data_IF_800717543326
#
_entry.id   IF_800717543326
#
_cell.length_a   1.000
_cell.length_b   1.000
_cell.length_c   1.000
_cell.angle_alpha   90.00
_cell.angle_beta   90.00
_cell.angle_gamma   90.00
#
_symmetry.space_group_name_H-M   'P 1'
#
loop_
_entity.id
_entity.type
_entity.pdbx_description
1 polymer ?
#
# COMPACT_ATOMS: atom_id res chain seq x y z
N UNK A 1 7.07 -9.03 18.39
CA UNK A 1 5.50 -8.95 18.01
C UNK A 1 4.88 -7.98 17.44
N UNK A 2 3.89 -8.07 16.24
CA UNK A 2 4.07 -7.17 15.14
C UNK A 2 2.53 -6.62 15.75
N UNK A 3 2.03 -5.51 15.81
CA UNK A 3 0.76 -4.54 15.81
C UNK A 3 0.24 -4.64 14.67
N UNK A 4 -1.17 -5.05 14.05
CA UNK A 4 -1.36 -5.01 12.79
C UNK A 4 -2.67 -3.29 12.84
N UNK A 5 -2.56 -2.39 12.48
CA UNK A 5 -3.58 -1.25 12.58
C UNK A 5 -3.85 -0.53 11.21
N UNK A 6 -4.76 0.11 10.97
CA UNK A 6 -5.50 1.03 10.18
C UNK A 6 -5.17 2.10 10.83
N UNK A 7 -4.92 3.13 10.41
CA UNK A 7 -4.94 4.64 10.81
C UNK A 7 -6.64 5.54 11.15
N UNK A 8 -6.98 5.45 10.47
CA UNK A 8 -8.20 5.67 10.23
C UNK A 8 -9.17 5.20 10.90
N UNK A 9 -8.74 4.05 11.63
CA UNK A 9 -9.87 3.00 12.47
C UNK A 9 -9.60 2.67 13.92
N UNK A 10 -8.03 3.73 14.15
CA UNK A 10 -7.74 2.95 15.54
C UNK A 10 -7.97 3.86 16.61
N UNK A 11 -8.89 4.76 16.47
CA UNK A 11 -9.33 5.47 17.65
C UNK A 11 -10.91 5.06 18.47
N UNK A 12 -11.43 5.74 19.65
CA UNK A 12 -12.41 5.24 19.65
C UNK A 12 -13.51 6.20 19.06
N UNK A 13 -13.39 7.11 18.91
CA UNK A 13 -14.32 8.37 18.70
C UNK A 13 -14.52 8.48 17.04
N UNK A 14 -15.87 8.44 16.69
CA UNK A 14 -16.46 7.98 15.57
C UNK A 14 -16.04 9.12 14.16
N UNK A 15 -15.38 9.11 14.24
CA UNK A 15 -14.74 9.60 12.57
C UNK A 15 -13.29 8.81 12.32
N UNK A 16 -12.86 9.44 11.26
CA UNK A 16 -11.38 9.25 10.71
C UNK A 16 -10.18 9.31 11.47
N UNK A 17 -9.68 8.87 11.88
CA UNK A 17 -8.30 8.91 12.95
C UNK A 17 -7.14 9.40 11.63
N UNK A 18 -6.48 10.05 12.13
CA UNK A 18 -5.22 10.95 11.53
C UNK A 18 -4.02 10.03 12.07
N UNK A 19 -3.02 10.33 11.37
CA UNK A 19 -1.31 10.44 11.42
C UNK A 19 -0.82 10.67 12.71
N UNK A 20 -1.52 12.18 13.23
CA UNK A 20 -1.01 12.96 14.03
C UNK A 20 -1.61 12.35 15.42
N UNK A 21 -3.24 12.24 15.09
CA UNK A 21 -3.98 11.08 16.57
C UNK A 21 -3.41 9.71 16.82
N UNK A 22 -2.81 9.00 15.65
CA UNK A 22 -2.27 7.92 16.08
C UNK A 22 -1.00 8.01 16.74
N UNK A 23 0.08 8.97 16.20
CA UNK A 23 1.14 8.86 17.01
C UNK A 23 0.92 9.61 18.83
N UNK A 24 0.05 10.33 18.64
CA UNK A 24 0.25 10.89 20.03
C UNK A 24 -0.51 10.13 20.75
N UNK A 25 -2.06 9.88 20.40
CA UNK A 25 -2.47 8.67 21.41
C UNK A 25 -2.66 7.16 21.37
N UNK A 26 -1.90 6.50 20.53
CA UNK A 26 -2.31 4.60 19.83
C UNK A 26 -0.83 4.87 20.47
N UNK A 27 -0.02 5.18 19.45
CA UNK A 27 1.88 4.30 19.52
C UNK A 27 2.02 4.24 20.84
N UNK A 28 2.15 5.00 22.03
CA UNK A 28 2.42 5.09 23.32
C UNK A 28 1.96 3.97 23.88
N UNK A 29 0.88 3.52 23.70
CA UNK A 29 0.21 2.37 24.41
C UNK A 29 0.56 0.86 23.29
N UNK A 30 0.51 0.79 22.13
CA UNK A 30 1.59 0.16 21.45
C UNK A 30 2.51 -0.23 22.54
N UNK A 31 3.82 0.70 22.75
CA UNK A 31 4.66 0.99 22.76
C UNK A 31 4.91 0.32 24.60
N UNK A 32 3.98 0.66 25.45
CA UNK A 32 3.81 0.12 26.66
C UNK A 32 3.51 -1.50 26.79
N UNK A 33 2.51 -2.21 25.57
CA UNK A 33 2.51 -3.03 25.82
C UNK A 33 3.60 -4.19 25.11
N UNK A 34 4.70 -4.02 25.06
CA UNK A 34 5.98 -3.96 24.66
C UNK A 34 6.39 -4.65 23.04
N UNK A 35 4.97 -4.30 21.92
CA UNK A 35 4.95 -4.56 20.61
C UNK A 35 6.52 -3.75 20.32
N UNK A 36 7.26 -4.53 19.62
CA UNK A 36 8.50 -3.76 18.50
C UNK A 36 8.15 -3.91 17.13
N UNK A 37 6.99 -3.82 16.84
CA UNK A 37 6.76 -3.72 15.19
C UNK A 37 5.69 -2.71 15.15
N UNK A 38 5.16 -2.10 14.06
CA UNK A 38 3.23 -1.88 13.72
C UNK A 38 3.25 -2.17 12.07
N UNK A 39 2.72 -3.28 11.81
CA UNK A 39 2.02 -3.12 10.48
C UNK A 39 0.81 -1.89 10.03
N UNK A 40 0.96 -1.02 9.15
CA UNK A 40 0.44 -0.06 8.93
C UNK A 40 -0.65 -0.73 7.71
N UNK A 41 -1.58 -1.39 7.73
CA UNK A 41 -2.52 -1.27 6.60
C UNK A 41 -2.62 -0.49 5.87
N UNK A 42 -2.90 -0.64 4.30
CA UNK A 42 -2.88 -0.10 3.41
C UNK A 42 -2.97 1.69 3.48
N UNK A 43 -2.02 2.29 3.18
CA UNK A 43 -2.20 4.01 3.57
C UNK A 43 -1.49 4.56 2.59
N UNK A 44 -1.30 3.79 0.96
CA UNK A 44 -1.02 4.53 -0.73
C UNK A 44 -3.00 5.58 -0.78
N UNK A 45 -2.32 6.32 -1.14
CA UNK A 45 -3.71 7.34 -1.87
C UNK A 45 -4.80 6.39 -2.70
N UNK A 46 -5.99 6.76 -2.14
CA UNK A 46 -6.96 6.01 -2.80
C UNK A 46 -8.61 6.94 -2.61
N UNK A 47 -9.15 6.55 -3.78
CA UNK A 47 -10.48 7.34 -4.08
C UNK A 47 -11.26 6.65 -2.10
N UNK A 48 -11.61 5.23 -2.70
CA UNK A 48 -12.50 4.89 -1.46
C UNK A 48 -12.21 4.63 -0.39
N UNK A 49 -12.67 5.25 0.47
CA UNK A 49 -12.28 4.47 2.09
C UNK A 49 -12.57 3.00 2.79
N UNK A 50 -13.83 2.70 2.09
CA UNK A 50 -14.15 1.36 2.19
C UNK A 50 -13.79 0.65 2.15
N UNK A 51 -13.14 1.09 0.91
CA UNK A 51 -11.52 -0.10 0.80
C UNK A 51 -10.75 -0.26 1.15
N UNK A 52 -10.28 0.04 2.94
CA UNK A 52 -9.44 0.38 3.59
C UNK A 52 -7.89 0.41 3.39
N UNK A 53 -8.12 1.14 1.81
CA UNK A 53 -6.97 1.44 1.28
C UNK A 53 -6.39 0.66 0.45
N UNK A 54 -7.02 -0.55 -0.01
CA UNK A 54 -6.63 -1.47 -0.96
C UNK A 54 -7.36 -1.36 -2.03
N UNK A 55 -7.51 -0.11 -2.89
CA UNK A 55 -8.06 0.17 -4.09
C UNK A 55 -7.35 1.36 -3.94
N UNK A 56 -5.58 1.53 -4.58
CA UNK A 56 -4.40 2.59 -4.59
C UNK A 56 -5.01 2.93 -5.61
N UNK A 57 -5.37 3.98 -5.89
CA UNK A 57 -4.96 5.05 -7.06
C UNK A 57 -3.78 5.63 -7.66
N UNK A 58 -2.77 5.85 -6.51
CA UNK A 58 -1.67 6.81 -6.24
C UNK A 58 -0.71 6.14 -5.85
N UNK A 59 0.15 5.39 -6.25
CA UNK A 59 1.22 4.74 -5.49
C UNK A 59 2.17 5.06 -4.80
N UNK A 60 2.73 6.32 -4.97
CA UNK A 60 3.67 7.28 -4.46
C UNK A 60 3.31 8.48 -3.77
N UNK A 61 1.80 7.94 -3.25
CA UNK A 61 1.40 9.34 -2.36
C UNK A 61 0.54 8.56 -1.10
N UNK A 62 1.16 9.21 0.29
CA UNK A 62 0.45 8.92 1.19
C UNK A 62 -1.01 9.09 1.21
N UNK A 63 -1.60 8.49 1.84
CA UNK A 63 -3.38 8.74 1.50
C UNK A 63 -3.52 10.06 2.29
N UNK A 64 -4.04 11.06 1.54
CA UNK A 64 -4.62 12.90 1.96
C UNK A 64 -5.59 12.11 2.83
N UNK A 65 -6.21 11.34 3.38
CA UNK A 65 -7.54 11.17 4.60
C UNK A 65 -6.74 11.16 5.81
N UNK A 66 -5.43 10.46 6.15
CA UNK A 66 -5.10 10.41 7.58
C UNK A 66 -4.03 11.64 7.58
N UNK A 67 -4.16 12.62 7.06
CA UNK A 67 -3.23 14.00 6.74
C UNK A 67 -2.09 14.35 5.87
N UNK A 68 -1.10 14.90 6.60
CA UNK A 68 0.01 15.07 5.46
C UNK A 68 1.18 13.90 5.52
N UNK A 69 1.85 14.29 4.04
CA UNK A 69 3.14 13.14 4.06
C UNK A 69 4.14 13.43 5.34
N UNK A 70 4.35 14.56 5.67
CA UNK A 70 5.24 14.69 6.92
C UNK A 70 4.59 14.17 8.09
N UNK A 71 3.24 14.45 7.96
CA UNK A 71 2.43 14.15 9.60
C UNK A 71 3.25 12.21 9.61
N UNK A 72 2.39 11.80 8.44
CA UNK A 72 3.24 10.16 8.29
C UNK A 72 4.68 10.12 8.62
N UNK A 73 5.49 11.00 7.87
CA UNK A 73 7.15 10.72 8.49
C UNK A 73 7.16 11.14 10.11
N UNK A 74 6.66 12.00 10.39
CA UNK A 74 6.78 12.45 12.01
C UNK A 74 6.18 11.04 12.93
N UNK A 75 5.12 10.38 12.80
CA UNK A 75 4.37 9.22 13.02
C UNK A 75 5.58 8.12 12.77
N UNK A 76 6.31 7.80 11.89
CA UNK A 76 7.30 7.03 11.65
C UNK A 76 8.74 7.17 12.46
N UNK A 77 8.77 8.28 12.56
CA UNK A 77 10.08 8.99 13.46
C UNK A 77 9.71 8.47 14.96
N UNK A 78 8.79 8.76 15.27
CA UNK A 78 8.48 8.53 16.62
C UNK A 78 8.25 7.13 17.18
N UNK A 79 8.04 6.34 16.13
CA UNK A 79 7.70 4.89 16.07
C UNK A 79 9.15 4.49 16.27
N UNK A 80 10.31 4.89 15.54
CA UNK A 80 11.62 4.97 15.74
C UNK A 80 12.54 5.14 16.78
N UNK A 81 12.39 5.89 17.47
CA UNK A 81 12.55 6.84 18.98
C UNK A 81 12.17 5.89 19.67
N UNK A 82 11.08 5.04 19.52
CA UNK A 82 10.47 4.04 20.58
C UNK A 82 10.37 3.13 20.48
N UNK A 83 11.98 2.50 19.65
CA UNK A 83 12.24 1.51 19.56
C UNK A 83 11.14 0.11 18.19
N UNK A 84 10.36 0.63 17.64
CA UNK A 84 9.22 0.16 17.22
C UNK A 84 9.88 0.00 15.70
N UNK A 85 9.70 -1.08 14.76
CA UNK A 85 9.57 -0.79 13.63
C UNK A 85 8.29 -0.89 12.69
N UNK A 86 8.28 0.03 11.60
CA UNK A 86 7.39 0.25 10.68
C UNK A 86 7.29 -0.44 9.47
N UNK A 87 6.42 -1.62 9.29
CA UNK A 87 5.93 -2.21 8.18
C UNK A 87 4.66 -1.55 7.66
N UNK A 88 5.22 -1.17 6.21
CA UNK A 88 3.78 -0.54 5.39
C UNK A 88 2.96 -2.43 4.60
N UNK A 89 1.82 -2.45 4.75
CA UNK A 89 1.06 -3.21 4.02
C UNK A 89 0.94 -2.43 2.26
N UNK A 90 1.66 -3.07 1.11
CA UNK A 90 1.56 -2.30 0.04
C UNK A 90 0.64 -3.13 -1.00
N UNK A 91 -0.03 -2.80 -1.55
CA UNK A 91 -0.62 -3.40 -2.81
C UNK A 91 0.28 -3.30 -4.01
N UNK A 92 0.78 -4.26 -4.32
CA UNK A 92 1.38 -4.43 -6.14
C UNK A 92 0.48 -5.21 -6.20
N UNK A 93 -0.15 -5.95 -6.12
CA UNK A 93 -0.96 -7.17 -6.73
C UNK A 93 -2.35 -6.72 -7.71
N UNK A 94 -3.23 -5.34 -7.57
CA UNK A 94 -3.47 -4.66 -8.74
C UNK A 94 -3.77 -3.19 -8.23
N UNK A 95 -4.72 -2.33 -8.81
CA UNK A 95 -5.13 -1.35 -8.85
C UNK A 95 -6.54 -0.59 -9.16
N UNK A 96 -6.88 0.27 -8.39
CA UNK A 96 -8.28 0.69 -8.39
C UNK A 96 -8.46 0.83 -10.05
N UNK A 97 -10.01 0.47 -10.40
CA UNK A 97 -10.49 0.46 -11.31
C UNK A 97 -11.22 1.84 -11.97
N UNK A 98 -9.94 2.81 -12.03
CA UNK A 98 -9.69 4.62 -12.33
C UNK A 98 -9.33 4.79 -13.10
N UNK A 99 -10.06 5.58 -14.12
CA UNK A 99 -9.14 6.08 -15.53
C UNK A 99 -9.13 7.82 -14.58
N UNK A 100 -9.47 8.41 -14.08
CA UNK A 100 -9.57 9.56 -13.95
C UNK A 100 -8.56 10.15 -12.67
N UNK A 101 -8.64 9.53 -11.78
CA UNK A 101 -7.70 9.29 -10.48
C UNK A 101 -6.67 8.30 -10.33
N UNK A 102 -6.44 7.42 -11.23
CA UNK A 102 -5.64 5.90 -11.19
C UNK A 102 -4.53 5.52 -12.31
N UNK A 103 -4.38 4.63 -12.47
CA UNK A 103 -3.43 4.28 -13.67
C UNK A 103 -4.36 3.50 -14.91
N UNK A 104 -5.93 3.05 -14.58
CA UNK A 104 -6.34 2.80 -15.60
C UNK A 104 -6.44 3.19 -17.23
N UNK A 105 -6.21 4.72 -17.38
CA UNK A 105 -5.77 5.15 -18.71
C UNK A 105 -5.04 6.28 -19.04
N UNK A 106 -3.64 5.86 -17.98
CA UNK A 106 -2.69 7.51 -17.43
C UNK A 106 -2.32 7.96 -19.02
N UNK A 107 -1.55 7.10 -19.92
CA UNK A 107 -1.30 8.12 -20.98
C UNK A 107 -1.93 8.04 -22.00
N UNK A 108 -3.31 7.76 -22.23
CA UNK A 108 -4.31 7.01 -22.58
C UNK A 108 -3.93 5.63 -23.76
N UNK A 109 -3.26 5.02 -22.71
CA UNK A 109 -3.40 3.77 -22.97
C UNK A 109 -3.96 2.74 -22.35
N UNK A 110 -4.88 2.11 -21.87
CA UNK A 110 -5.54 1.21 -20.98
C UNK A 110 -4.62 0.43 -20.44
N UNK A 111 -3.56 -0.47 -21.23
CA UNK A 111 -2.89 -1.36 -21.22
C UNK A 111 -1.31 -1.05 -20.56
N UNK A 112 -1.09 0.36 -20.24
CA UNK A 112 0.23 0.49 -19.91
C UNK A 112 0.95 0.05 -18.69
N UNK A 113 0.15 -0.03 -18.45
CA UNK A 113 0.19 -1.28 -16.65
C UNK A 113 -0.01 -2.32 -16.67
N UNK A 114 -1.32 -2.65 -17.51
CA UNK A 114 -2.31 -3.92 -16.99
C UNK A 114 -2.37 -4.87 -17.89
N UNK A 115 -2.34 -5.72 -17.90
CA UNK A 115 -2.89 -6.90 -19.22
C UNK A 115 -3.56 -7.01 -20.03
N UNK A 116 -3.65 -6.93 -21.07
CA UNK A 116 -4.95 -6.46 -22.14
C UNK A 116 -5.80 -6.88 -21.82
N UNK A 117 -7.19 -7.70 -22.44
CA UNK A 117 -8.63 -8.12 -22.60
C UNK A 117 -8.81 -8.94 -21.20
N UNK A 118 -9.01 -9.95 -21.27
CA UNK A 118 -9.76 -10.55 -19.90
C UNK A 118 -9.42 -10.32 -18.68
N UNK A 119 -7.60 -10.69 -19.17
CA UNK A 119 -6.88 -10.59 -18.03
C UNK A 119 -6.81 -9.27 -17.19
N UNK A 120 -7.01 -8.04 -18.05
CA UNK A 120 -6.82 -7.02 -17.26
C UNK A 120 -7.38 -6.52 -15.83
N UNK A 121 -8.66 -7.48 -15.72
CA UNK A 121 -10.00 -7.21 -14.64
C UNK A 121 -9.63 -8.37 -13.93
N UNK A 122 -9.31 -8.33 -12.17
CA UNK A 122 -9.50 -8.87 -11.60
C UNK A 122 -11.00 -8.85 -10.78
N UNK A 123 -12.27 -9.92 -11.47
CA UNK A 123 -13.23 -9.66 -11.15
C UNK A 123 -13.99 -9.98 -9.77
N UNK A 124 -13.08 -10.97 -8.59
CA UNK A 124 -13.27 -10.67 -7.58
C UNK A 124 -13.09 -9.60 -6.50
N UNK A 125 -12.18 -8.83 -6.79
CA UNK A 125 -11.71 -7.29 -6.23
C UNK A 125 -12.10 -6.10 -6.90
N UNK A 126 -12.58 -6.24 -8.43
CA UNK A 126 -12.80 -5.44 -8.75
C UNK A 126 -11.75 -4.09 -9.24
N UNK A 127 -10.62 -4.64 -9.60
CA UNK A 127 -9.50 -3.86 -9.75
C UNK A 127 -9.24 -4.35 -11.05
N UNK A 128 -7.69 -3.75 -11.47
CA UNK A 128 -6.66 -4.01 -12.57
C UNK A 128 -5.48 -4.63 -11.98
N UNK A 129 -4.98 -5.56 -12.72
CA UNK A 129 -4.35 -6.64 -13.12
C UNK A 129 -2.83 -5.96 -13.66
N UNK A 130 -1.71 -6.04 -12.88
CA UNK A 130 -0.66 -5.47 -13.28
C UNK A 130 0.02 -6.20 -14.14
N UNK A 131 0.46 -6.57 -15.29
CA UNK A 131 1.66 -7.23 -16.48
C UNK A 131 2.67 -6.90 -15.74
N UNK A 132 3.21 -7.91 -15.09
CA UNK A 132 4.49 -8.46 -14.42
C UNK A 132 5.74 -8.78 -15.14
N UNK A 133 4.98 -9.00 -17.00
CA UNK A 133 5.89 -9.41 -18.10
C UNK A 133 6.42 -8.10 -18.78
N UNK A 134 6.00 -6.95 -17.88
CA UNK A 134 6.31 -5.70 -18.59
C UNK A 134 7.35 -5.33 -18.24
N UNK A 135 8.97 -5.01 -18.28
CA UNK A 135 10.35 -4.26 -17.76
C UNK A 135 9.61 -3.04 -16.84
N UNK A 136 9.25 -1.96 -17.29
CA UNK A 136 8.68 -0.63 -17.24
C UNK A 136 7.76 -1.01 -15.67
N UNK A 137 6.75 -2.30 -15.92
CA UNK A 137 5.87 -2.27 -14.78
C UNK A 137 6.43 -2.45 -13.49
N UNK A 138 7.16 -3.89 -13.96
CA UNK A 138 8.54 -4.23 -12.78
C UNK A 138 9.47 -3.33 -12.24
N UNK A 139 9.96 -2.07 -13.35
CA UNK A 139 10.76 -1.17 -12.27
C UNK A 139 9.89 -0.41 -11.86
N UNK A 140 8.46 0.06 -12.35
CA UNK A 140 7.43 0.88 -11.73
C UNK A 140 7.51 0.44 -9.95
N UNK A 141 6.99 -0.84 -10.05
CA UNK A 141 6.41 -1.47 -8.72
C UNK A 141 8.07 -1.23 -7.87
N UNK A 142 9.27 -1.79 -8.22
CA UNK A 142 11.04 -1.81 -7.15
C UNK A 142 10.96 -0.40 -6.86
N UNK A 143 10.32 0.54 -7.99
CA UNK A 143 10.75 2.06 -7.45
C UNK A 143 9.98 2.48 -6.54
N UNK A 144 8.42 1.96 -6.74
CA UNK A 144 7.25 2.29 -5.57
C UNK A 144 8.26 1.87 -4.15
N UNK A 145 8.32 0.77 -4.11
CA UNK A 145 9.17 -0.12 -3.04
C UNK A 145 10.24 0.82 -2.14
N UNK A 146 11.54 1.26 -3.19
CA UNK A 146 12.49 2.29 -3.06
C UNK A 146 12.25 3.49 -2.62
N UNK A 147 11.17 4.20 -2.79
CA UNK A 147 10.07 5.38 -2.50
C UNK A 147 9.77 5.46 -1.24
N UNK A 148 9.17 4.42 -0.67
CA UNK A 148 9.12 4.04 0.74
C UNK A 148 9.48 4.09 1.83
N UNK A 149 10.48 3.38 1.49
CA UNK A 149 11.90 2.81 2.03
C UNK A 149 12.60 4.17 2.46
N UNK A 150 12.87 4.45 1.24
CA UNK A 150 14.03 5.79 1.48
C UNK A 150 13.70 7.45 1.61
N UNK A 151 12.14 7.59 1.30
CA UNK A 151 11.64 8.83 1.40
C UNK A 151 11.23 8.86 3.03
N UNK A 152 9.81 7.64 3.24
CA UNK A 152 9.37 7.67 4.22
C UNK A 152 10.15 7.31 5.72
N UNK A 153 10.76 6.24 5.02
CA UNK A 153 12.13 5.53 6.10
C UNK A 153 11.18 3.89 7.04
N UNK A 154 10.58 3.56 5.87
CA UNK A 154 9.50 2.49 6.35
C UNK A 154 10.52 1.36 6.31
N UNK A 155 10.80 0.44 7.73
CA UNK A 155 11.42 -0.70 7.62
C UNK A 155 11.30 -2.43 6.80
N UNK A 156 10.46 -1.93 6.08
CA UNK A 156 9.56 -3.49 5.19
C UNK A 156 8.60 -3.06 5.05
N UNK A 157 7.88 -4.23 4.56
CA UNK A 157 6.49 -4.35 3.93
C UNK A 157 6.07 -5.70 3.86
N UNK A 158 4.51 -5.78 4.09
CA UNK A 158 3.74 -6.50 3.81
C UNK A 158 3.18 -6.39 3.01
N UNK A 159 3.60 -7.50 1.50
CA UNK A 159 2.65 -7.78 0.13
C UNK A 159 1.17 -7.70 0.20
N UNK A 160 0.19 -7.23 0.34
CA UNK A 160 -1.22 -8.03 -0.01
C UNK A 160 -1.62 -8.89 -1.97
N UNK A 161 -2.20 -9.53 -1.27
CA UNK A 161 -2.56 -10.20 -2.25
C UNK A 161 -1.62 -11.49 -3.36
N UNK A 162 -0.38 -11.57 -2.60
CA UNK A 162 0.47 -12.36 -3.37
C UNK A 162 0.15 -13.38 -4.25
N UNK A 163 -1.01 -14.31 -3.77
CA UNK A 163 -1.38 -15.26 -4.31
C UNK A 163 -1.34 -14.79 -6.04
N UNK A 164 -2.26 -13.37 -5.91
CA UNK A 164 -2.71 -13.33 -7.24
C UNK A 164 -1.35 -13.18 -8.17
N UNK A 165 -0.26 -11.98 -7.67
CA UNK A 165 0.49 -11.84 -8.39
C UNK A 165 1.20 -13.26 -9.34
N UNK A 166 1.97 -14.71 -8.30
CA UNK A 166 1.90 -15.55 -8.52
C UNK A 166 0.99 -16.29 -9.71
N UNK A 167 -0.16 -16.30 -9.15
CA UNK A 167 -1.06 -17.04 -10.29
C UNK A 167 -1.31 -16.72 -11.20
N UNK A 168 -1.07 -15.65 -11.83
CA UNK A 168 -0.80 -14.98 -13.05
C UNK A 168 1.05 -15.21 -13.70
N UNK A 169 1.99 -15.33 -12.97
CA UNK A 169 3.09 -15.43 -13.36
C UNK A 169 3.52 -17.14 -13.72
N UNK A 170 2.45 -17.95 -12.81
CA UNK A 170 2.87 -19.27 -13.46
C UNK A 170 2.28 -19.85 -14.51
N UNK A 171 1.84 -18.94 -15.49
CA UNK A 171 1.86 -19.15 -17.20
C UNK A 171 2.55 -18.79 -17.91
N UNK A 172 3.84 -18.17 -17.24
CA UNK A 172 4.88 -17.69 -17.77
C UNK A 172 6.05 -18.21 -17.48
N UNK A 173 6.52 -19.11 -16.28
CA UNK A 173 7.32 -19.63 -15.33
C UNK A 173 7.54 -20.80 -16.31
N UNK A 174 7.75 -21.61 -17.13
CA UNK A 174 8.47 -22.90 -18.02
C UNK A 174 9.52 -22.62 -17.23
N UNK A 175 10.19 -23.08 -16.23
CA UNK A 175 11.52 -23.31 -15.90
C UNK A 175 12.24 -24.06 -17.02
N UNK A 176 13.18 -23.80 -17.12
CA UNK A 176 14.22 -24.13 -18.44
C UNK A 176 14.38 -25.97 -17.80
N UNK A 177 14.33 -26.78 -18.57
CA UNK A 177 14.31 -28.24 -18.43
C UNK A 177 16.26 -28.41 -18.38
#
# INVERSE_FOLDING_TARGET
MIYECHIGMAQQEEKVGTYNEFREKILPRIAEEGYNCIQIMAIQEHPYYGSFGYHVSSFFAASSRFGTPDELKALIDAAHEMGIAVIMDIVHSHAVKNEVEGLGNFAGDPNQYFYPGVRREHPAWDSLCFDYGKNEVIHFLLSNCKYWLEEYKFDGFRFDGVTSMLSVSYTHLTLPT
#
